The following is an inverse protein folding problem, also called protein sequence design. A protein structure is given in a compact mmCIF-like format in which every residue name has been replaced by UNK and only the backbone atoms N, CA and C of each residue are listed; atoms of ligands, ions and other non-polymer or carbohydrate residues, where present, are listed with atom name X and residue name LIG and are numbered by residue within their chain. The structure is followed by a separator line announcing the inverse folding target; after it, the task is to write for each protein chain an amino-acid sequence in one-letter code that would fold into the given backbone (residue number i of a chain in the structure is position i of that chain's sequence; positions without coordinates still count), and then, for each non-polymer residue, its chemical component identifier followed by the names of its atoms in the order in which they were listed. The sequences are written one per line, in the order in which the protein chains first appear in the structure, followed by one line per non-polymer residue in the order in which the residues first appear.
data_IF_939832459194
#
_entry.id   IF_939832459194
#
_cell.length_a   1.000
_cell.length_b   1.000
_cell.length_c   1.000
_cell.angle_alpha   90.00
_cell.angle_beta   90.00
_cell.angle_gamma   90.00
#
_symmetry.space_group_name_H-M   'P 1'
#
loop_
_entity.id
_entity.type
_entity.pdbx_description
1 polymer ?
#
# COMPACT_ATOMS: atom_id res chain seq x y z
N UNK A 1 3.40 -1.46 -23.51
CA UNK A 1 2.00 -1.08 -23.29
C UNK A 1 1.98 -0.29 -22.22
N UNK A 2 1.37 1.20 -21.95
CA UNK A 2 1.19 2.57 -21.49
C UNK A 2 0.43 2.33 -20.05
N UNK A 3 1.42 1.66 -18.94
CA UNK A 3 0.70 1.63 -17.35
C UNK A 3 -0.04 2.69 -17.05
N UNK A 4 -0.31 3.80 -17.78
CA UNK A 4 -0.78 5.26 -17.62
C UNK A 4 -2.14 4.43 -17.89
N UNK A 5 -2.71 3.40 -19.19
CA UNK A 5 -3.97 3.48 -19.11
C UNK A 5 -4.36 2.26 -19.11
N UNK A 6 -4.08 1.71 -17.76
CA UNK A 6 -4.58 1.11 -16.30
C UNK A 6 -5.08 1.58 -15.38
N UNK A 7 -3.96 3.21 -15.13
CA UNK A 7 -4.50 4.34 -14.29
C UNK A 7 -5.71 5.00 -14.82
N UNK A 8 -5.95 5.32 -15.85
CA UNK A 8 -7.24 5.68 -16.47
C UNK A 8 -8.89 5.28 -16.47
N UNK A 9 -8.40 3.68 -16.53
CA UNK A 9 -9.87 3.12 -16.27
C UNK A 9 -9.88 3.13 -14.15
N UNK A 10 -10.29 3.60 -13.69
CA UNK A 10 -10.40 3.75 -12.23
C UNK A 10 -11.28 2.83 -11.59
N UNK A 11 -10.77 1.91 -11.52
CA UNK A 11 -11.68 0.41 -10.49
C UNK A 11 -11.42 0.83 -9.07
N UNK A 12 -12.38 1.15 -8.02
CA UNK A 12 -12.32 0.87 -7.01
C UNK A 12 -12.61 -0.43 -6.22
N UNK A 13 -13.05 -1.15 -7.26
CA UNK A 13 -13.52 -2.50 -6.23
C UNK A 13 -12.01 -3.27 -6.24
N UNK A 14 -11.22 -3.74 -6.55
CA UNK A 14 -10.09 -4.14 -6.32
C UNK A 14 -9.17 -3.53 -4.89
N UNK A 15 -9.14 -2.61 -4.81
CA UNK A 15 -8.46 -1.52 -3.83
C UNK A 15 -9.55 -1.89 -2.42
N UNK A 16 -10.71 -1.75 -2.76
CA UNK A 16 -11.29 -1.37 -1.50
C UNK A 16 -11.84 -3.05 -1.25
N UNK A 17 -11.52 -4.20 -1.95
CA UNK A 17 -11.49 -5.56 -1.50
C UNK A 17 -9.88 -6.24 -1.11
N UNK A 18 -9.59 -5.54 -1.69
CA UNK A 18 -7.80 -5.85 -0.73
C UNK A 18 -7.56 -4.69 0.97
N UNK A 19 -7.79 -4.14 0.92
CA UNK A 19 -7.73 -3.01 2.18
C UNK A 19 -8.65 -3.73 3.27
N UNK A 20 -9.78 -3.95 3.00
CA UNK A 20 -11.19 -5.04 3.89
C UNK A 20 -9.89 -6.08 4.13
N UNK A 21 -9.55 -7.31 3.00
CA UNK A 21 -8.80 -8.20 3.19
C UNK A 21 -7.73 -7.98 4.70
N UNK A 22 -6.85 -6.97 4.34
CA UNK A 22 -5.59 -6.65 5.42
C UNK A 22 -6.61 -6.80 6.56
N UNK A 23 -7.42 -5.44 6.65
CA UNK A 23 -8.02 -4.84 7.67
C UNK A 23 -8.44 -6.32 8.34
N UNK A 24 -9.21 -7.05 7.98
CA UNK A 24 -9.30 -8.54 8.75
C UNK A 24 -8.73 -9.51 9.18
N UNK A 25 -7.58 -9.66 8.60
CA UNK A 25 -6.55 -10.20 8.75
C UNK A 25 -6.35 -9.88 10.20
N UNK A 26 -6.12 -8.41 9.40
CA UNK A 26 -4.88 -7.56 11.00
C UNK A 26 -5.87 -7.59 11.93
N UNK A 27 -7.30 -7.33 11.60
CA UNK A 27 -7.90 -7.52 13.46
C UNK A 27 -8.35 -8.62 13.94
N UNK A 28 -8.21 -10.15 12.83
CA UNK A 28 -8.08 -11.54 13.52
C UNK A 28 -6.88 -11.58 14.11
N UNK A 29 -5.48 -11.19 13.93
CA UNK A 29 -4.52 -11.18 14.45
C UNK A 29 -4.05 -10.45 15.63
N UNK A 30 -5.08 -9.19 15.66
CA UNK A 30 -4.96 -8.49 16.78
C UNK A 30 -5.66 -9.38 18.21
N UNK A 31 -5.21 -9.31 19.38
CA UNK A 31 -5.63 -9.59 20.60
C UNK A 31 -6.46 -8.46 21.25
N UNK A 32 -5.92 -7.34 20.89
CA UNK A 32 -6.64 -5.93 21.45
C UNK A 32 -7.17 -5.37 20.48
N UNK A 33 -8.30 -4.37 20.87
CA UNK A 33 -8.47 -3.34 19.63
C UNK A 33 -8.95 -3.37 18.28
N UNK A 34 -9.57 -4.76 17.85
CA UNK A 34 -9.58 -5.48 16.48
C UNK A 34 -10.19 -4.02 15.53
N UNK A 35 -11.47 -3.41 15.71
CA UNK A 35 -11.92 -2.13 15.20
C UNK A 35 -10.84 -1.07 15.21
N UNK A 36 -10.60 -0.89 16.33
CA UNK A 36 -9.00 0.42 15.63
C UNK A 36 -8.39 -0.02 14.97
N UNK A 37 -7.32 -1.03 14.85
CA UNK A 37 -7.09 -2.17 13.83
C UNK A 37 -7.17 -1.95 12.56
N UNK A 38 -8.48 -2.21 11.87
CA UNK A 38 -9.38 -2.43 10.59
C UNK A 38 -9.26 -0.63 10.79
N UNK A 39 -9.86 0.23 11.43
CA UNK A 39 -9.77 1.77 11.26
C UNK A 39 -8.47 2.28 10.73
N UNK A 40 -7.46 1.80 11.28
CA UNK A 40 -6.08 2.31 11.09
C UNK A 40 -5.75 1.87 9.63
N UNK A 41 -5.91 0.84 9.22
CA UNK A 41 -5.48 0.17 7.81
C UNK A 41 -5.99 1.02 6.95
N UNK A 42 -7.52 1.14 7.03
CA UNK A 42 -8.42 2.32 5.77
C UNK A 42 -7.81 3.85 6.20
N UNK A 43 -7.48 4.05 7.34
CA UNK A 43 -6.83 5.22 7.48
C UNK A 43 -5.61 5.72 6.61
N UNK A 44 -4.84 5.08 6.77
CA UNK A 44 -3.51 5.07 6.30
C UNK A 44 -3.85 4.75 5.03
N UNK A 45 -4.26 3.82 4.25
CA UNK A 45 -4.74 3.88 2.60
C UNK A 45 -5.47 5.23 2.17
N UNK A 46 -6.06 5.37 2.82
CA UNK A 46 -6.72 6.86 2.34
C UNK A 46 -5.80 8.30 2.44
N UNK A 47 -4.99 8.26 3.73
CA UNK A 47 -4.48 9.22 4.21
C UNK A 47 -2.89 8.90 2.87
N UNK A 48 -2.58 7.98 2.89
CA UNK A 48 -1.23 7.66 1.86
C UNK A 48 -1.62 8.09 0.55
N UNK A 49 -2.89 8.43 -0.52
CA UNK A 49 -4.04 8.07 -1.10
C UNK A 49 -3.55 9.63 -1.47
N UNK A 50 -4.23 10.56 -0.60
CA UNK A 50 -4.23 12.24 -0.18
C UNK A 50 -3.10 13.01 -0.61
N UNK A 51 -2.02 12.17 0.29
CA UNK A 51 -0.45 12.85 0.04
C UNK A 51 0.13 12.38 -0.98
N UNK A 52 0.19 11.45 -1.19
CA UNK A 52 0.37 11.14 -2.57
C UNK A 52 -0.02 11.99 -3.92
N UNK A 53 -1.36 11.99 -3.93
CA UNK A 53 -2.07 12.61 -5.07
C UNK A 53 -1.95 14.17 -4.77
N UNK A 54 -1.20 14.78 -3.71
CA UNK A 54 -0.55 16.09 -3.32
C UNK A 54 0.89 16.25 -3.69
N UNK A 55 1.65 15.05 -3.36
CA UNK A 55 2.89 15.37 -3.69
C UNK A 55 3.05 15.54 -5.24
N UNK A 56 2.12 14.50 -5.96
CA UNK A 56 2.87 14.49 -7.37
C UNK A 56 2.12 15.84 -8.03
N UNK A 57 0.78 16.44 -7.42
CA UNK A 57 0.62 17.44 -8.23
C UNK A 57 1.69 18.54 -7.61
N UNK A 58 2.74 18.55 -6.78
CA UNK A 58 3.30 19.84 -6.18
C UNK A 58 4.36 19.38 -7.23
N UNK A 59 5.04 18.02 -7.27
CA UNK A 59 5.61 17.59 -8.51
C UNK A 59 5.51 18.09 -9.95
N UNK A 60 4.57 18.38 -9.97
CA UNK A 60 4.17 19.29 -11.45
C UNK A 60 3.78 17.73 -12.58
N UNK A 61 3.09 16.80 -11.64
CA UNK A 61 2.70 15.76 -12.35
C UNK A 61 1.13 15.75 -12.70
N UNK A 62 0.24 14.22 -13.12
CA UNK A 62 -1.09 14.65 -13.37
C UNK A 62 -1.70 13.19 -12.83
N UNK A 63 -2.44 13.51 -11.67
CA UNK A 63 -2.83 12.44 -11.27
C UNK A 63 -4.38 12.60 -10.51
N UNK A 64 -5.36 12.07 -10.29
CA UNK A 64 -6.53 12.58 -10.06
C UNK A 64 -6.51 11.32 -8.68
N UNK A 65 -7.23 11.78 -7.18
CA UNK A 65 -7.07 11.12 -6.46
C UNK A 65 -7.37 9.51 -6.40
N UNK A 66 -8.73 9.20 -6.91
CA UNK A 66 -8.68 7.87 -7.18
C UNK A 66 -7.79 6.86 -7.58
N UNK A 67 -6.73 7.39 -8.48
CA UNK A 67 -5.80 6.62 -9.07
C UNK A 67 -4.58 6.61 -8.50
N UNK A 68 -4.37 7.37 -7.46
CA UNK A 68 -3.34 6.71 -6.10
C UNK A 68 -4.17 6.08 -5.34
N UNK A 69 -5.13 6.31 -5.00
CA UNK A 69 -6.16 5.30 -4.41
C UNK A 69 -6.32 4.13 -5.13
N UNK A 70 -6.51 3.67 -6.34
CA UNK A 70 -6.01 2.85 -6.85
C UNK A 70 -4.96 2.44 -7.01
N UNK A 71 -3.98 2.37 -7.47
CA UNK A 71 -2.92 2.09 -7.21
C UNK A 71 -2.44 1.73 -5.83
N UNK A 72 -2.59 2.24 -5.24
CA UNK A 72 -1.84 1.91 -3.77
C UNK A 72 -2.67 0.83 -3.20
N UNK A 73 -3.88 0.32 -3.27
CA UNK A 73 -4.56 -0.49 -3.25
C UNK A 73 -4.28 -1.61 -3.76
N UNK A 74 -4.65 -1.46 -5.04
CA UNK A 74 -3.82 -2.58 -5.90
C UNK A 74 -2.01 -3.53 -5.74
N UNK A 75 -1.21 -1.66 -5.27
CA UNK A 75 -0.03 -2.81 -4.62
C UNK A 75 -0.04 -2.78 -3.22
N UNK A 76 -0.90 -3.50 -2.53
CA UNK A 76 -1.15 -3.70 -1.38
C UNK A 76 -1.29 -5.39 -1.49
N UNK A 77 -1.48 -6.25 -2.70
CA UNK A 77 -2.07 -7.42 -2.79
C UNK A 77 -0.47 -8.19 -2.24
N UNK A 78 0.90 -7.71 -2.49
CA UNK A 78 1.81 -8.62 -1.60
C UNK A 78 2.14 -8.25 -0.19
N UNK A 79 1.70 -7.39 0.01
CA UNK A 79 1.47 -7.55 1.72
C UNK A 79 0.01 -8.15 2.56
N UNK A 80 -0.92 -7.85 1.74
CA UNK A 80 -2.27 -9.06 2.23
C UNK A 80 -1.55 -10.27 2.35
N UNK A 81 -1.01 -11.16 1.05
CA UNK A 81 -0.55 -12.35 1.40
C UNK A 81 0.19 -12.36 2.68
N UNK A 82 1.42 -11.07 2.59
CA UNK A 82 2.50 -11.47 3.75
C UNK A 82 1.73 -11.31 5.16
N UNK A 83 0.49 -10.32 4.95
CA UNK A 83 -0.37 -10.35 6.85
C UNK A 83 -0.76 -12.19 6.87
N UNK A 84 -1.17 -12.69 5.54
CA UNK A 84 -1.94 -14.25 5.81
C UNK A 84 -0.82 -15.21 6.22
N UNK A 85 0.26 -14.67 5.86
CA UNK A 85 1.21 -15.85 5.77
C UNK A 85 2.26 -15.31 7.25
N UNK A 86 2.10 -14.53 7.72
CA UNK A 86 2.62 -14.08 9.26
C UNK A 86 1.18 -14.86 10.03
N UNK A 87 -0.14 -14.48 10.06
CA UNK A 87 -0.87 -15.29 10.69
C UNK A 87 -0.79 -16.85 10.92
N UNK A 88 -0.39 -17.49 10.17
CA UNK A 88 -0.40 -18.63 9.96
C UNK A 88 1.14 -19.28 10.93
N UNK A 89 2.22 -18.45 10.88
CA UNK A 89 3.55 -18.82 11.08
C UNK A 89 3.83 -18.34 12.36
N UNK A 90 4.45 -18.68 13.60
CA UNK A 90 4.22 -17.70 15.38
C UNK A 90 5.87 -17.39 15.04
N UNK A 91 6.66 -17.75 13.83
CA UNK A 91 8.08 -17.83 13.78
C UNK A 91 8.53 -15.91 13.44
N UNK A 92 8.95 -15.39 14.64
CA UNK A 92 9.31 -13.88 14.50
C UNK A 92 10.33 -13.13 13.36
N UNK A 93 10.92 -14.29 13.28
CA UNK A 93 12.28 -13.76 11.62
C UNK A 93 11.38 -14.30 10.88
N UNK A 94 10.50 -15.41 10.42
CA UNK A 94 9.86 -15.96 9.22
C UNK A 94 9.03 -14.17 8.88
N UNK A 95 7.95 -14.04 9.86
CA UNK A 95 7.36 -12.67 9.86
C UNK A 95 8.26 -11.47 9.37
N UNK A 96 9.13 -11.08 9.82
CA UNK A 96 10.26 -9.97 9.66
C UNK A 96 10.39 -10.24 7.92
N UNK A 97 10.80 -11.23 7.77
CA UNK A 97 11.90 -11.62 6.14
C UNK A 97 10.69 -11.90 5.06
N UNK A 98 9.30 -12.24 5.49
CA UNK A 98 8.43 -11.98 4.57
C UNK A 98 7.66 -11.13 4.27
N UNK A 99 7.70 -9.91 5.85
CA UNK A 99 7.07 -8.36 5.32
C UNK A 99 7.76 -7.43 4.72
N UNK A 100 9.39 -8.03 4.83
CA UNK A 100 10.54 -7.32 4.12
C UNK A 100 10.29 -7.42 2.46
N UNK A 101 10.07 -8.92 2.16
CA UNK A 101 10.19 -9.29 0.91
C UNK A 101 8.85 -8.62 0.25
N UNK A 102 7.62 -8.98 0.36
CA UNK A 102 6.12 -8.49 0.22
C UNK A 102 6.14 -6.92 0.03
N UNK A 103 6.61 -6.25 1.10
CA UNK A 103 6.83 -4.34 1.30
C UNK A 103 7.75 -4.31 -0.54
N UNK A 104 8.74 -4.71 -0.25
CA UNK A 104 10.06 -4.41 -1.54
C UNK A 104 9.19 -5.09 -2.73
N UNK A 105 8.33 -5.93 -2.88
CA UNK A 105 7.76 -6.23 -3.90
C UNK A 105 6.40 -5.44 -4.04
N UNK A 106 5.50 -4.69 -3.18
CA UNK A 106 4.23 -3.96 -3.14
C UNK A 106 5.00 -2.57 -3.39
N UNK A 107 6.55 -1.94 -3.48
CA UNK A 107 7.02 -1.09 -3.69
C UNK A 107 7.87 -0.74 -5.11
N UNK A 108 7.94 -2.37 -5.61
CA UNK A 108 8.54 -2.34 -6.79
C UNK A 108 7.36 -1.99 -7.64
N UNK A 109 6.29 -2.91 -7.59
CA UNK A 109 4.92 -2.61 -8.40
C UNK A 109 4.56 -1.16 -9.09
N UNK A 110 4.37 -0.36 -7.38
CA UNK A 110 4.17 0.82 -7.64
C UNK A 110 4.96 1.54 -8.76
N UNK A 111 6.58 1.35 -8.58
CA UNK A 111 7.07 1.81 -9.17
C UNK A 111 7.03 2.28 -10.49
N UNK A 112 6.81 1.38 -11.62
CA UNK A 112 6.78 1.64 -12.92
C UNK A 112 5.16 3.03 -13.06
N UNK A 113 4.31 2.42 -11.70
CA UNK A 113 2.92 3.81 -12.05
C UNK A 113 3.28 5.17 -11.67
N UNK A 114 3.96 5.07 -11.20
CA UNK A 114 4.74 6.24 -10.03
C UNK A 114 5.78 7.36 -11.36
N UNK A 115 6.10 6.43 -11.71
CA UNK A 115 7.10 6.77 -12.82
C UNK A 115 6.80 7.19 -14.32
N UNK A 116 5.45 6.55 -14.58
CA UNK A 116 5.29 7.55 -15.49
C UNK A 116 3.92 8.92 -15.59
N UNK A 117 3.83 9.11 -13.74
CA UNK A 117 3.04 10.34 -13.35
C UNK A 117 3.63 11.49 -13.39
N UNK A 118 4.96 11.19 -13.10
CA UNK A 118 5.71 12.18 -12.93
C UNK A 118 7.29 12.21 -13.84
N UNK A 119 7.85 13.31 -13.93
CA UNK A 119 8.83 13.77 -15.21
C UNK A 119 10.17 12.69 -14.46
N UNK A 120 11.01 12.42 -15.25
CA UNK A 120 12.30 11.75 -14.97
C UNK A 120 13.25 12.23 -14.03
N UNK A 121 13.43 13.46 -13.86
CA UNK A 121 14.73 13.75 -12.84
C UNK A 121 13.93 14.01 -11.04
N UNK A 122 12.36 13.74 -11.27
CA UNK A 122 11.56 13.92 -10.43
C UNK A 122 10.50 12.65 -9.58
N UNK A 123 11.83 11.25 -10.07
CA UNK A 123 10.64 9.77 -9.39
C UNK A 123 11.00 9.42 -8.19
N UNK A 124 12.13 9.90 -7.65
CA UNK A 124 12.73 9.11 -6.41
C UNK A 124 11.97 10.10 -5.36
N UNK A 125 11.33 12.14 -5.84
CA UNK A 125 10.46 12.40 -4.56
C UNK A 125 9.22 11.84 -4.86
N UNK A 126 8.63 11.35 -5.72
CA UNK A 126 6.78 10.90 -5.95
C UNK A 126 7.12 9.37 -5.15
N UNK A 127 8.12 8.94 -5.09
CA UNK A 127 7.96 7.58 -4.66
C UNK A 127 8.34 7.14 -2.81
N UNK A 128 9.06 8.37 -2.35
CA UNK A 128 8.91 8.57 -1.09
C UNK A 128 7.82 8.23 -0.07
N UNK A 129 6.23 9.11 -0.81
CA UNK A 129 5.55 8.57 0.77
C UNK A 129 4.95 7.06 0.46
N UNK A 130 4.79 6.92 -0.84
CA UNK A 130 4.43 5.13 -1.25
C UNK A 130 5.78 4.35 -0.34
N UNK A 131 6.55 4.87 -0.54
CA UNK A 131 7.54 3.68 0.56
C UNK A 131 7.41 4.02 1.87
N UNK A 132 7.22 5.46 2.35
CA UNK A 132 6.82 5.12 3.72
C UNK A 132 4.97 4.75 4.32
N UNK A 133 4.32 4.78 3.15
CA UNK A 133 2.95 4.38 3.43
C UNK A 133 3.51 2.53 3.85
N UNK A 134 3.96 1.97 2.91
CA UNK A 134 4.30 0.55 2.85
C UNK A 134 5.11 -0.31 3.92
N UNK A 135 5.76 0.87 4.28
CA UNK A 135 6.59 0.40 5.52
C UNK A 135 5.52 0.76 6.71
N UNK A 136 5.23 1.40 7.14
CA UNK A 136 3.80 1.78 7.71
C UNK A 136 3.10 0.63 8.12
N UNK A 137 2.61 -0.08 7.21
CA UNK A 137 1.88 -1.06 7.13
C UNK A 137 2.16 -2.17 7.16
N UNK A 138 3.25 -2.39 6.92
CA UNK A 138 4.90 -3.69 7.19
C UNK A 138 5.11 -3.91 8.52
N UNK A 139 5.04 -2.08 9.46
CA UNK A 139 5.32 -2.30 11.05
C UNK A 139 4.10 -2.68 11.60
N UNK A 140 2.48 -2.44 10.75
CA UNK A 140 1.88 -2.78 11.69
C UNK A 140 1.25 -3.88 11.72
N UNK A 141 1.61 -4.53 10.52
CA UNK A 141 1.80 -6.59 10.10
C UNK A 141 2.55 -6.51 11.49
N UNK A 142 3.48 -6.45 11.47
CA UNK A 142 4.49 -7.17 12.83
C UNK A 142 4.68 -6.38 13.98
N UNK A 143 3.43 -5.58 14.49
CA UNK A 143 3.02 -4.66 15.85
C UNK A 143 2.30 -5.27 16.22
N UNK A 144 0.85 -6.13 15.48
CA UNK A 144 -0.18 -6.44 15.70
C UNK A 144 0.10 -7.65 15.87
N UNK A 145 0.32 -8.49 15.72
CA UNK A 145 1.03 -10.02 15.84
C UNK A 145 1.88 -10.54 16.59
#
# INVERSE_FOLDING_TARGET
EDPGKALRDWDLWGPFFFIVFLGLTLSWSASVKKSEVFAVAFALLAAGAVILTLNVLLLGGHIIFFQSLSLLGYCLFPLDVGALICMLKDNVIIKVVVVAVTLAWSSWAAYPFMSTAVNPGRKALALYPVLLMYVSVGFLIIAID
#
